data_IF_684080070330
#
_entry.id   IF_684080070330
#
_cell.length_a   1.000
_cell.length_b   1.000
_cell.length_c   1.000
_cell.angle_alpha   90.00
_cell.angle_beta   90.00
_cell.angle_gamma   90.00
#
_symmetry.space_group_name_H-M   'P 1'
#
loop_
_entity.id
_entity.type
_entity.pdbx_description
1 polymer ?
#
# COMPACT_ATOMS: atom_id res chain seq x y z
N UNK A 1 -9.65 15.90 15.86
CA UNK A 1 -8.54 16.98 15.51
C UNK A 1 -9.33 17.69 14.09
N UNK A 2 -9.19 18.50 14.52
CA UNK A 2 -10.18 19.53 13.32
C UNK A 2 -9.25 19.10 11.45
N UNK A 3 -10.85 18.83 10.68
CA UNK A 3 -10.10 18.66 9.49
C UNK A 3 -9.52 19.26 8.74
N UNK A 4 -8.62 18.55 8.17
CA UNK A 4 -7.68 19.53 7.10
C UNK A 4 -8.57 19.56 5.79
N UNK A 5 -9.62 20.74 5.39
CA UNK A 5 -9.54 21.26 4.32
C UNK A 5 -8.39 21.37 3.81
N UNK A 6 -7.52 21.00 2.70
CA UNK A 6 -6.69 21.26 1.92
C UNK A 6 -7.58 21.97 1.06
N UNK A 7 -7.36 23.34 0.91
CA UNK A 7 -7.50 23.85 -0.50
C UNK A 7 -6.16 23.90 -1.26
N UNK A 8 -5.80 22.63 -2.35
CA UNK A 8 -4.81 22.13 -2.85
C UNK A 8 -4.71 21.14 -3.41
N UNK A 9 -4.65 20.48 -4.22
CA UNK A 9 -4.43 18.83 -4.79
C UNK A 9 -3.50 18.20 -3.62
N UNK A 10 -3.85 17.25 -3.35
CA UNK A 10 -2.41 16.81 -2.63
C UNK A 10 -0.82 16.04 -3.22
N UNK A 11 -0.12 16.86 -2.40
CA UNK A 11 0.90 16.70 -2.67
C UNK A 11 1.67 15.64 -2.34
N UNK A 12 1.75 14.70 -3.80
CA UNK A 12 2.67 13.02 -3.39
C UNK A 12 3.94 12.94 -3.00
N UNK A 13 4.64 14.01 -3.60
CA UNK A 13 6.23 14.46 -3.54
C UNK A 13 6.63 14.52 -1.72
N UNK A 14 5.95 15.78 -1.54
CA UNK A 14 6.20 15.56 -0.14
C UNK A 14 5.82 14.98 1.08
N UNK A 15 4.57 14.19 0.87
CA UNK A 15 4.15 13.40 1.36
C UNK A 15 4.95 12.22 1.49
N UNK A 16 5.10 11.74 0.32
CA UNK A 16 6.11 10.54 0.51
C UNK A 16 7.23 10.50 0.51
N UNK A 17 7.89 12.12 0.62
CA UNK A 17 9.42 12.46 1.22
C UNK A 17 9.34 12.52 2.71
N UNK A 18 8.21 12.47 3.66
CA UNK A 18 7.69 12.51 4.85
C UNK A 18 8.49 11.48 5.84
N UNK A 19 9.38 12.09 7.08
CA UNK A 19 10.31 10.69 8.06
C UNK A 19 9.03 9.41 8.03
N UNK A 20 9.83 8.49 7.85
CA UNK A 20 9.54 7.02 8.41
C UNK A 20 10.05 7.13 9.91
N UNK A 21 8.76 6.55 10.53
CA UNK A 21 8.43 6.42 11.84
C UNK A 21 8.15 4.95 12.38
N UNK A 22 8.74 4.16 12.59
CA UNK A 22 8.72 2.71 12.71
C UNK A 22 7.00 2.25 13.68
N UNK A 23 6.14 1.27 13.41
CA UNK A 23 5.35 0.73 14.29
C UNK A 23 6.17 0.44 15.31
N UNK A 24 6.25 0.78 17.14
CA UNK A 24 7.05 0.57 17.96
C UNK A 24 6.11 -0.75 18.80
N UNK A 25 4.79 -1.00 18.23
CA UNK A 25 3.72 -1.89 18.94
C UNK A 25 4.00 -2.74 19.34
N UNK A 26 3.76 -3.77 20.25
CA UNK A 26 3.86 -5.04 20.72
C UNK A 26 3.58 -6.29 20.13
N UNK A 27 2.19 -5.99 20.14
CA UNK A 27 0.73 -6.16 19.51
C UNK A 27 1.35 -6.77 17.57
N UNK A 28 1.57 -6.34 17.31
CA UNK A 28 1.99 -6.29 15.54
C UNK A 28 3.50 -6.99 15.25
N UNK A 29 4.46 -6.48 16.40
CA UNK A 29 5.11 -7.66 16.11
C UNK A 29 5.25 -9.06 16.30
N UNK A 30 4.22 -9.46 16.44
CA UNK A 30 3.25 -11.05 16.14
C UNK A 30 2.76 -11.33 15.13
N UNK A 31 2.81 -9.99 14.26
CA UNK A 31 2.16 -10.44 12.92
C UNK A 31 2.80 -11.65 12.02
N UNK A 32 2.24 -12.92 11.25
CA UNK A 32 2.57 -13.69 10.45
C UNK A 32 2.35 -12.92 9.38
N UNK A 33 3.65 -12.77 8.24
CA UNK A 33 3.20 -12.33 6.75
C UNK A 33 3.54 -13.70 6.06
N UNK A 34 2.55 -13.57 5.00
CA UNK A 34 2.89 -14.93 4.23
C UNK A 34 3.17 -14.28 2.52
N UNK A 35 3.96 -15.27 2.18
CA UNK A 35 4.64 -15.06 0.82
C UNK A 35 3.88 -16.64 -0.24
N UNK A 36 2.47 -16.67 -1.13
CA UNK A 36 2.15 -17.47 -1.76
C UNK A 36 2.99 -17.31 -2.78
N UNK A 37 3.17 -18.56 -3.50
CA UNK A 37 3.96 -18.43 -4.65
C UNK A 37 2.73 -20.25 -5.46
N UNK A 38 2.32 -19.80 -6.61
CA UNK A 38 1.91 -20.70 -7.30
C UNK A 38 1.34 -20.64 -8.63
N UNK A 39 1.97 -21.18 -9.91
CA UNK A 39 1.93 -21.24 -11.47
C UNK A 39 2.45 -19.68 -11.08
N UNK A 40 4.00 -19.22 -10.86
CA UNK A 40 4.42 -18.23 -11.47
C UNK A 40 3.88 -17.01 -11.01
N UNK A 41 2.59 -17.15 -9.92
CA UNK A 41 2.03 -15.86 -9.26
C UNK A 41 2.80 -15.58 -7.93
N UNK A 42 2.83 -15.08 -7.42
CA UNK A 42 3.17 -14.20 -6.22
C UNK A 42 1.82 -13.33 -5.40
N UNK A 43 1.69 -13.61 -3.90
CA UNK A 43 0.79 -13.08 -3.46
C UNK A 43 1.62 -13.05 -1.74
N UNK A 44 1.75 -11.26 -1.57
CA UNK A 44 2.01 -11.13 -0.31
C UNK A 44 1.19 -11.08 0.79
N UNK A 45 0.74 -11.36 1.90
CA UNK A 45 0.03 -11.14 2.65
C UNK A 45 0.69 -10.68 3.92
N UNK A 46 0.46 -9.24 4.75
CA UNK A 46 1.70 -9.19 5.57
C UNK A 46 1.02 -9.00 7.09
N UNK A 47 -0.63 -8.88 7.10
CA UNK A 47 -1.16 -8.54 7.97
C UNK A 47 -0.73 -7.28 8.53
N UNK A 48 -0.75 -6.59 10.32
CA UNK A 48 0.00 -5.84 10.72
C UNK A 48 1.35 -6.16 11.03
N UNK A 49 2.30 -6.58 10.22
CA UNK A 49 3.54 -6.56 10.52
C UNK A 49 4.40 -5.63 10.49
N UNK A 50 5.42 -5.52 11.06
CA UNK A 50 6.82 -4.73 11.29
C UNK A 50 7.27 -4.59 9.66
N UNK A 51 7.43 -2.89 9.14
CA UNK A 51 8.33 -2.64 8.10
C UNK A 51 9.81 -3.35 8.57
N UNK A 52 10.44 -3.32 9.32
CA UNK A 52 12.32 -3.87 9.70
C UNK A 52 11.98 -5.24 9.15
N UNK A 53 11.19 -6.14 9.77
CA UNK A 53 10.85 -7.66 9.49
C UNK A 53 10.38 -8.36 8.03
N UNK A 54 9.71 -7.11 7.49
CA UNK A 54 9.10 -7.48 6.21
C UNK A 54 10.41 -7.37 5.28
N UNK A 55 11.00 -6.21 5.53
CA UNK A 55 12.07 -5.67 4.53
C UNK A 55 13.49 -6.45 5.16
N UNK A 56 13.73 -7.49 5.86
CA UNK A 56 14.46 -8.48 6.39
C UNK A 56 14.08 -9.67 5.88
N UNK A 57 13.14 -9.92 5.62
CA UNK A 57 12.55 -10.91 4.87
C UNK A 57 12.47 -11.13 3.62
N UNK A 58 12.02 -9.86 3.07
CA UNK A 58 12.01 -9.88 1.63
C UNK A 58 13.11 -9.93 0.67
N UNK A 59 13.96 -8.64 1.46
CA UNK A 59 15.81 -8.69 1.18
C UNK A 59 16.24 -10.15 0.24
N UNK A 60 16.27 -11.30 0.81
CA UNK A 60 17.56 -11.82 0.44
C UNK A 60 16.65 -12.44 -1.13
N UNK A 61 15.43 -12.09 -1.45
CA UNK A 61 14.71 -13.00 -2.35
C UNK A 61 14.65 -11.66 -3.18
N UNK A 62 14.70 -10.73 -2.94
CA UNK A 62 15.11 -8.94 -4.04
C UNK A 62 16.90 -9.31 -4.52
N UNK A 63 17.10 -9.97 -3.37
CA UNK A 63 19.05 -9.55 -4.17
C UNK A 63 18.78 -10.43 -5.36
N UNK A 64 18.57 -12.05 -4.71
CA UNK A 64 18.13 -12.90 -5.84
C UNK A 64 17.61 -12.61 -7.10
N UNK A 65 16.54 -11.67 -7.26
CA UNK A 65 16.19 -11.06 -8.24
C UNK A 65 17.23 -9.86 -8.61
N UNK A 66 18.12 -9.14 -8.76
CA UNK A 66 18.76 -8.27 -9.56
C UNK A 66 18.48 -6.92 -8.56
N UNK A 67 17.53 -7.04 -7.34
CA UNK A 67 17.80 -6.45 -6.64
C UNK A 67 16.40 -5.75 -6.16
N UNK A 68 15.12 -6.36 -6.77
CA UNK A 68 13.61 -6.12 -6.34
C UNK A 68 13.09 -7.15 -6.97
N UNK A 69 12.33 -7.67 -5.88
CA UNK A 69 11.22 -9.21 -6.12
C UNK A 69 9.95 -8.84 -6.48
N UNK A 70 9.76 -9.01 -7.96
CA UNK A 70 8.50 -9.07 -7.68
C UNK A 70 7.02 -9.67 -7.92
N UNK A 71 6.30 -8.87 -7.46
CA UNK A 71 5.14 -9.67 -6.64
C UNK A 71 3.80 -9.29 -7.21
N UNK A 72 2.73 -10.46 -7.80
CA UNK A 72 1.55 -10.03 -8.75
C UNK A 72 0.41 -8.96 -7.22
N UNK A 73 0.71 -9.39 -6.00
CA UNK A 73 -0.05 -8.61 -4.86
C UNK A 73 0.15 -8.34 -3.72
N UNK A 74 0.57 -7.36 -3.15
CA UNK A 74 0.67 -7.12 -1.59
C UNK A 74 -0.32 -6.45 -1.07
N UNK A 75 -1.05 -7.56 0.25
CA UNK A 75 -1.91 -6.52 1.09
C UNK A 75 -0.98 -5.86 2.09
N UNK A 76 -1.24 -4.52 1.35
CA UNK A 76 -0.70 -3.91 2.66
C UNK A 76 -0.59 -3.91 4.49
N UNK A 77 0.20 -3.61 4.68
CA UNK A 77 0.15 -3.97 6.42
C UNK A 77 -0.45 -2.47 7.23
N UNK A 78 -0.89 -3.62 8.03
CA UNK A 78 -1.24 -2.43 8.92
C UNK A 78 -2.67 -1.49 8.41
N UNK A 79 -3.77 -2.00 7.35
CA UNK A 79 -4.65 -1.03 6.78
C UNK A 79 -4.05 -0.21 5.96
N UNK A 80 -2.81 0.29 5.47
CA UNK A 80 -1.82 1.65 5.10
C UNK A 80 -1.70 2.21 5.74
N UNK A 81 -0.81 1.85 7.24
CA UNK A 81 -0.82 2.60 8.18
C UNK A 81 1.16 3.46 7.13
N UNK A 82 1.00 4.28 7.43
CA UNK A 82 2.60 4.65 7.22
C UNK A 82 3.81 4.82 8.31
N UNK A 83 3.55 4.04 8.98
CA UNK A 83 4.18 3.39 10.15
C UNK A 83 4.74 1.58 9.96
N UNK A 84 4.07 1.04 8.69
CA UNK A 84 4.66 -0.01 8.41
C UNK A 84 5.03 0.13 6.82
N UNK A 85 4.90 0.54 6.00
CA UNK A 85 5.67 0.99 5.06
C UNK A 85 6.83 1.96 4.65
N UNK A 86 7.71 1.48 4.63
CA UNK A 86 8.88 2.27 4.41
C UNK A 86 9.42 2.65 2.76
N UNK A 87 10.12 3.35 2.76
CA UNK A 87 10.42 3.20 1.26
C UNK A 87 11.61 2.34 0.64
N UNK A 88 12.60 1.63 1.84
CA UNK A 88 13.47 0.69 1.99
C UNK A 88 12.27 -1.04 1.56
N UNK A 89 11.35 -0.58 2.08
CA UNK A 89 10.54 -2.32 1.67
C UNK A 89 10.29 -2.28 0.33
N UNK A 90 9.45 -0.29 -0.06
CA UNK A 90 8.70 -0.62 -1.51
C UNK A 90 9.68 -0.55 -2.83
N UNK A 91 11.59 0.23 -2.23
CA UNK A 91 12.05 -0.13 -2.66
C UNK A 91 12.81 -1.72 -3.55
N UNK A 92 12.24 -2.82 -2.48
CA UNK A 92 13.23 -4.23 -2.29
C UNK A 92 11.94 -4.57 -3.30
N UNK A 93 10.50 -4.08 -4.30
CA UNK A 93 9.40 -5.29 -4.67
C UNK A 93 9.00 -4.32 -5.77
N UNK A 94 8.70 -5.18 -6.64
CA UNK A 94 8.38 -4.46 -7.92
C UNK A 94 6.80 -5.28 -7.93
N UNK A 95 5.48 -4.22 -7.45
CA UNK A 95 4.43 -5.07 -7.15
C UNK A 95 3.15 -4.67 -8.07
N UNK A 96 2.69 -5.16 -8.78
CA UNK A 96 1.68 -4.80 -9.83
C UNK A 96 0.12 -4.03 -8.93
N UNK A 97 -0.10 -4.79 -7.85
CA UNK A 97 -1.04 -4.21 -6.97
C UNK A 97 -1.27 -4.57 -5.69
N UNK A 98 -1.31 -3.55 -4.78
CA UNK A 98 -1.39 -3.06 -3.71
C UNK A 98 -2.88 -2.72 -3.35
N UNK A 99 -3.32 -3.89 -1.66
CA UNK A 99 -4.56 -3.83 -1.49
C UNK A 99 -4.40 -3.78 -0.52
N UNK A 100 -5.59 -2.04 -0.63
CA UNK A 100 -5.97 -1.14 1.02
C UNK A 100 -7.40 -1.83 1.63
N UNK A 101 -7.34 -1.94 2.67
CA UNK A 101 -8.52 -2.80 3.02
C UNK A 101 -8.65 -2.26 4.65
N UNK A 102 -9.79 -1.13 4.64
CA UNK A 102 -9.87 -0.07 5.47
C UNK A 102 -11.18 0.86 5.26
N UNK A 103 -12.26 1.06 6.24
CA UNK A 103 -13.26 2.41 6.23
C UNK A 103 -12.58 3.50 6.74
N UNK A 104 -11.01 3.36 7.53
CA UNK A 104 -10.77 4.21 7.86
C UNK A 104 -11.32 4.87 9.51
N UNK A 105 -12.74 3.97 9.72
CA UNK A 105 -13.64 4.73 10.91
C UNK A 105 -12.57 4.43 12.38
N UNK A 106 -11.51 4.16 12.91
CA UNK A 106 -10.67 3.40 14.06
C UNK A 106 -9.46 4.83 13.53
N UNK A 107 -8.69 4.55 12.88
CA UNK A 107 -7.68 5.10 12.76
C UNK A 107 -7.10 5.98 11.38
N UNK A 108 -8.25 6.59 10.68
CA UNK A 108 -8.53 7.43 9.51
C UNK A 108 -7.38 6.51 8.34
N UNK A 109 -7.43 5.21 8.55
CA UNK A 109 -6.29 4.99 7.53
C UNK A 109 -7.11 4.69 6.09
N UNK A 110 -5.83 4.47 5.02
CA UNK A 110 -4.65 4.29 4.96
C UNK A 110 -4.38 5.93 5.13
N UNK A 111 -3.03 5.95 6.03
CA UNK A 111 -2.37 7.35 5.79
C UNK A 111 -2.63 8.09 4.58
N UNK A 112 -2.11 8.84 4.35
CA UNK A 112 -1.80 9.66 3.00
C UNK A 112 -0.04 9.76 2.62
N UNK A 113 0.35 9.68 3.74
CA UNK A 113 1.77 9.13 3.59
C UNK A 113 1.78 8.01 2.81
N UNK A 114 1.40 6.78 3.24
CA UNK A 114 1.69 5.21 2.68
C UNK A 114 1.40 5.55 1.13
N UNK A 115 0.01 6.21 0.99
CA UNK A 115 -0.45 5.59 -0.33
C UNK A 115 0.62 6.86 -1.33
N UNK A 116 1.07 7.85 -0.89
CA UNK A 116 2.35 8.61 -1.67
C UNK A 116 3.03 8.15 -1.83
N UNK A 117 3.95 6.90 -0.82
CA UNK A 117 4.82 6.32 -1.13
C UNK A 117 4.79 5.07 -1.93
N UNK A 118 3.64 4.54 -2.25
CA UNK A 118 2.86 3.50 -2.87
C UNK A 118 3.13 3.78 -4.61
N UNK A 119 2.89 5.22 -4.58
CA UNK A 119 2.47 6.35 -5.76
C UNK A 119 4.07 6.83 -6.47
N UNK A 120 5.05 6.89 -5.08
CA UNK A 120 6.11 7.29 -5.71
C UNK A 120 7.22 6.08 -5.79
N UNK A 121 7.48 5.27 -5.07
CA UNK A 121 8.17 4.29 -5.21
C UNK A 121 8.19 2.63 -5.20
N UNK A 122 6.56 2.19 -5.03
CA UNK A 122 6.04 1.06 -5.35
C UNK A 122 5.64 0.52 -6.44
N UNK A 123 6.69 0.89 -7.88
CA UNK A 123 6.99 0.19 -8.87
C UNK A 123 6.59 1.19 -9.39
N UNK A 124 6.47 0.79 -10.94
CA UNK A 124 6.69 2.04 -12.67
C UNK A 124 5.17 1.83 -12.56
N UNK A 125 4.17 0.88 -12.62
CA UNK A 125 2.89 1.02 -13.12
C UNK A 125 2.24 -0.25 -12.13
N UNK A 126 1.48 0.05 -11.39
CA UNK A 126 0.45 -0.50 -10.20
C UNK A 126 -1.04 -0.13 -10.70
N UNK A 127 -1.52 -0.90 -9.60
CA UNK A 127 -3.09 -0.58 -9.26
C UNK A 127 -3.33 -0.82 -7.63
N UNK A 128 -3.85 0.13 -7.25
CA UNK A 128 -3.99 0.56 -5.72
C UNK A 128 -5.71 0.34 -5.77
N UNK A 129 -6.23 -0.97 -5.33
CA UNK A 129 -7.02 -1.76 -4.55
C UNK A 129 -7.42 -1.44 -3.71
N UNK A 130 -8.84 -0.40 -3.37
CA UNK A 130 -9.46 -0.13 -2.18
C UNK A 130 -10.61 -0.97 -1.80
N UNK A 131 -11.07 -1.49 -0.83
CA UNK A 131 -12.44 -1.87 -0.38
C UNK A 131 -13.21 -1.18 -0.02
N UNK A 132 -12.88 0.35 0.26
CA UNK A 132 -13.96 1.69 0.44
C UNK A 132 -14.02 2.35 -0.32
N UNK A 133 -14.93 3.31 -1.26
CA UNK A 133 -15.08 4.10 -2.28
C UNK A 133 -14.40 5.32 -1.84
N UNK A 134 -15.11 5.71 -0.62
CA UNK A 134 -14.45 7.48 -0.09
C UNK A 134 -12.99 7.69 0.22
N UNK A 135 -12.36 6.30 0.80
CA UNK A 135 -10.68 6.21 0.53
C UNK A 135 -10.41 6.31 -0.59
N UNK A 136 -10.89 5.83 -1.82
CA UNK A 136 -10.29 5.70 -3.27
C UNK A 136 -10.77 7.08 -3.72
N UNK A 137 -11.66 7.59 -3.15
CA UNK A 137 -11.92 9.25 -3.94
C UNK A 137 -10.76 10.00 -4.48
N UNK A 138 -10.08 9.74 -2.90
CA UNK A 138 -8.84 10.49 -2.66
C UNK A 138 -7.90 10.54 -3.57
N UNK A 139 -7.58 8.91 -4.08
CA UNK A 139 -7.08 9.11 -5.07
C UNK A 139 -7.29 8.67 -6.43
N UNK A 140 -8.17 8.81 -6.52
CA UNK A 140 -8.96 8.43 -8.25
C UNK A 140 -9.05 9.96 -8.75
N UNK A 141 -7.99 10.01 -8.93
CA UNK A 141 -7.54 11.50 -9.34
C UNK A 141 -6.71 11.67 -10.89
N UNK A 142 -7.18 11.88 -11.97
CA UNK A 142 -6.57 11.20 -13.12
C UNK A 142 -4.98 12.31 -13.56
N UNK A 143 -5.03 13.19 -12.80
CA UNK A 143 -3.59 13.77 -12.74
C UNK A 143 -2.75 12.94 -12.19
N UNK A 144 -3.05 12.60 -11.22
CA UNK A 144 -2.06 11.55 -10.54
C UNK A 144 -1.79 10.58 -11.15
N UNK A 145 -2.88 9.87 -11.94
CA UNK A 145 -2.81 8.47 -12.27
C UNK A 145 -2.08 8.95 -13.40
N UNK A 146 -1.72 9.63 -14.30
CA UNK A 146 -1.09 10.15 -15.39
C UNK A 146 -0.03 9.88 -15.13
N UNK A 147 0.66 10.70 -14.27
CA UNK A 147 1.79 11.35 -13.33
C UNK A 147 2.72 10.23 -12.47
N UNK A 148 1.96 9.21 -12.25
CA UNK A 148 2.12 8.10 -11.02
C UNK A 148 2.45 6.58 -11.62
N UNK A 149 1.71 6.60 -12.53
CA UNK A 149 1.84 5.81 -13.45
C UNK A 149 0.72 4.35 -12.95
N UNK A 150 -0.62 4.94 -12.20
CA UNK A 150 -1.03 3.75 -11.48
C UNK A 150 -2.72 4.02 -11.93
N UNK A 151 -3.17 2.61 -11.93
CA UNK A 151 -4.82 2.95 -11.86
C UNK A 151 -5.23 2.48 -10.23
N UNK A 152 -6.71 2.77 -9.96
CA UNK A 152 -7.63 2.65 -9.41
C UNK A 152 -8.56 1.71 -9.28
N UNK A 153 -9.02 0.92 -8.25
CA UNK A 153 -10.13 -0.35 -8.25
C UNK A 153 -10.66 0.18 -6.74
N UNK A 154 -12.20 0.24 -6.83
CA UNK A 154 -12.98 0.56 -5.48
C UNK A 154 -14.31 -0.30 -5.73
N UNK A 155 -15.10 -0.64 -5.15
CA UNK A 155 -16.46 -0.83 -5.28
C UNK A 155 -17.56 0.19 -6.50
N UNK A 156 -18.21 -0.62 -7.12
CA UNK A 156 -19.62 0.09 -8.36
C UNK A 156 -20.20 1.25 -7.52
N UNK A 157 -20.34 2.10 -7.84
CA UNK A 157 -21.56 3.28 -7.02
C UNK A 157 -22.34 2.39 -6.39
N UNK A 158 -23.12 1.68 -6.95
CA UNK A 158 -24.36 1.38 -6.33
C UNK A 158 -23.76 0.17 -5.36
N UNK A 159 -22.68 -0.37 -5.25
CA UNK A 159 -22.54 -1.23 -4.48
C UNK A 159 -21.99 -1.29 -2.86
N UNK A 160 -21.97 -2.27 -2.23
CA UNK A 160 -21.80 -2.00 -0.38
C UNK A 160 -20.33 -1.63 -0.55
N UNK A 161 -19.50 -0.67 0.39
CA UNK A 161 -18.45 -1.17 0.58
C UNK A 161 -17.78 -2.24 1.84
N UNK A 162 -16.33 -2.69 1.55
CA UNK A 162 -15.92 -3.36 2.43
C UNK A 162 -15.72 -4.80 1.83
N UNK A 163 -16.35 -5.11 0.34
CA UNK A 163 -15.61 -5.98 -0.38
C UNK A 163 -14.69 -5.38 -1.78
N UNK A 164 -13.97 -5.62 -2.32
CA UNK A 164 -13.70 -6.24 -3.65
C UNK A 164 -13.10 -7.40 -3.58
N UNK A 165 -13.48 -8.01 -5.43
CA UNK A 165 -12.72 -9.17 -5.97
C UNK A 165 -11.76 -8.74 -7.04
N UNK A 166 -11.27 -9.64 -7.68
CA UNK A 166 -10.67 -10.01 -8.64
C UNK A 166 -9.75 -11.24 -8.89
N UNK A 167 -9.40 -11.27 -9.99
CA UNK A 167 -8.64 -12.14 -10.64
C UNK A 167 -7.09 -12.07 -10.90
N UNK A 168 -6.28 -13.27 -10.82
CA UNK A 168 -4.70 -13.15 -11.26
C UNK A 168 -4.40 -13.70 -12.28
#
# INVERSE_FOLDING_TARGET
MPGFEHFGGVNVEELAARPFRPDTSKTNLTSIGLLFEFEGKRIILTGDADDRRLVRSIRPRAEAEGGRLHVDVLKVAHHGSDHNLSKDLLDLIDCDRYLISTSGARHDHPNAIAVARILKHGGAKKEIVFNYRDRAAIWDVDSLKDRFGYTVTAPAPDAEDGFVSFEL
#
